data_IF_233913662352
#
_entry.id   IF_233913662352
#
_cell.length_a   1.000
_cell.length_b   1.000
_cell.length_c   1.000
_cell.angle_alpha   90.00
_cell.angle_beta   90.00
_cell.angle_gamma   90.00
#
_symmetry.space_group_name_H-M   'P 1'
#
loop_
_entity.id
_entity.type
_entity.pdbx_description
1 polymer ?
#
# COMPACT_ATOMS: atom_id res chain seq x y z
N UNK A 1 11.25 -11.28 15.99
CA UNK A 1 10.58 -12.28 15.09
C UNK A 1 10.89 -13.80 15.43
N UNK A 2 12.82 -14.10 15.24
CA UNK A 2 13.21 -15.33 15.45
C UNK A 2 12.60 -16.07 16.80
N UNK A 3 12.36 -15.11 17.95
CA UNK A 3 12.53 -16.02 19.00
C UNK A 3 11.23 -16.39 19.38
N UNK A 4 9.84 -16.33 18.91
CA UNK A 4 8.79 -16.45 18.80
C UNK A 4 8.26 -18.36 18.10
N UNK A 5 8.88 -17.78 17.23
CA UNK A 5 9.10 -19.21 16.33
C UNK A 5 9.58 -20.47 16.77
N UNK A 6 10.69 -20.32 17.24
CA UNK A 6 11.65 -21.39 18.13
C UNK A 6 11.04 -21.92 19.46
N UNK A 7 9.73 -21.30 19.80
CA UNK A 7 9.61 -21.79 21.42
C UNK A 7 7.72 -22.45 20.65
N UNK A 8 7.36 -21.97 19.62
CA UNK A 8 5.95 -22.78 19.03
C UNK A 8 5.61 -23.72 18.53
N UNK A 9 7.19 -24.25 18.38
CA UNK A 9 7.18 -25.72 17.58
C UNK A 9 6.75 -25.85 16.15
N UNK A 10 7.39 -26.64 15.45
CA UNK A 10 6.66 -26.57 14.12
C UNK A 10 5.31 -27.12 13.77
N UNK A 11 4.43 -25.50 13.98
CA UNK A 11 3.25 -26.51 13.77
C UNK A 11 2.52 -26.34 12.34
N UNK A 12 2.01 -27.38 12.27
CA UNK A 12 2.09 -27.68 10.04
C UNK A 12 0.56 -27.14 10.22
N UNK A 13 0.18 -25.59 10.28
CA UNK A 13 -0.71 -24.92 9.52
C UNK A 13 -0.94 -24.98 7.93
N UNK A 14 -2.22 -26.17 7.85
CA UNK A 14 -2.83 -26.39 6.79
C UNK A 14 -3.81 -25.66 5.75
N UNK A 15 -3.53 -24.84 5.23
CA UNK A 15 -4.77 -23.57 4.94
C UNK A 15 -4.27 -23.50 3.09
N UNK A 16 -5.35 -23.77 2.85
CA UNK A 16 -5.84 -23.77 1.46
C UNK A 16 -5.74 -22.50 0.79
N UNK A 17 -6.11 -21.72 1.56
CA UNK A 17 -6.17 -20.16 1.35
C UNK A 17 -5.69 -18.89 1.90
N UNK A 18 -5.19 -18.08 2.06
CA UNK A 18 -4.38 -17.09 3.34
C UNK A 18 -5.41 -16.78 4.17
N UNK A 19 -6.88 -16.41 4.03
CA UNK A 19 -7.64 -15.57 4.32
C UNK A 19 -8.82 -16.76 5.36
N UNK A 20 -8.48 -18.36 4.47
CA UNK A 20 -8.93 -18.83 5.46
C UNK A 20 -8.49 -19.00 7.38
N UNK A 21 -7.63 -18.88 7.54
CA UNK A 21 -6.85 -18.96 8.88
C UNK A 21 -8.36 -18.02 9.99
N UNK A 22 -8.29 -16.86 9.33
CA UNK A 22 -9.18 -15.76 9.97
C UNK A 22 -10.10 -16.69 10.76
N UNK A 23 -11.08 -16.99 9.80
CA UNK A 23 -12.26 -17.30 10.30
C UNK A 23 -11.98 -19.34 10.91
N UNK A 24 -10.98 -19.65 11.36
CA UNK A 24 -10.59 -20.65 11.43
C UNK A 24 -10.42 -21.19 12.87
N UNK A 25 -10.74 -22.23 13.87
CA UNK A 25 -10.31 -22.71 15.08
C UNK A 25 -9.11 -22.73 15.34
N UNK A 26 -7.80 -22.84 14.30
CA UNK A 26 -6.91 -22.57 14.38
C UNK A 26 -6.25 -21.22 14.96
N UNK A 27 -7.39 -20.08 15.17
CA UNK A 27 -6.33 -19.02 15.88
C UNK A 27 -6.62 -19.50 17.34
N UNK A 28 -7.67 -19.66 17.95
CA UNK A 28 -7.59 -20.15 19.27
C UNK A 28 -6.85 -21.21 19.91
N UNK A 29 -6.24 -22.31 18.86
CA UNK A 29 -6.06 -23.12 19.46
C UNK A 29 -4.28 -22.99 18.86
N UNK A 30 -3.48 -21.71 18.49
CA UNK A 30 -2.15 -21.74 18.39
C UNK A 30 -2.65 -20.08 18.21
N UNK A 31 -2.55 -19.43 19.61
CA UNK A 31 -2.78 -17.81 20.17
C UNK A 31 -1.20 -16.82 20.11
N UNK A 32 0.11 -18.20 20.13
CA UNK A 32 1.33 -17.53 19.89
C UNK A 32 1.30 -17.43 18.29
N UNK A 33 0.85 -17.88 17.56
CA UNK A 33 1.48 -18.23 16.03
C UNK A 33 0.19 -17.05 15.55
N UNK A 34 -0.77 -17.26 16.14
CA UNK A 34 -2.07 -16.07 15.60
C UNK A 34 -1.07 -14.06 16.02
N UNK A 35 -0.75 -14.23 17.15
CA UNK A 35 -0.19 -13.38 17.75
C UNK A 35 1.15 -12.99 16.83
N UNK A 36 2.31 -13.83 16.39
CA UNK A 36 3.27 -13.97 15.35
C UNK A 36 2.67 -13.26 14.16
N UNK A 37 1.67 -13.94 13.72
CA UNK A 37 1.35 -13.40 11.97
C UNK A 37 0.83 -11.79 12.41
N UNK A 38 0.02 -11.63 13.35
CA UNK A 38 -0.53 -10.44 13.71
C UNK A 38 0.87 -9.47 13.50
N UNK A 39 1.58 -9.28 14.37
CA UNK A 39 2.96 -9.00 14.78
C UNK A 39 3.38 -8.63 13.14
N UNK A 40 3.99 -9.42 12.73
CA UNK A 40 4.46 -9.27 10.91
C UNK A 40 3.80 -8.81 10.22
N UNK A 41 2.02 -9.06 10.58
CA UNK A 41 1.26 -7.71 9.18
C UNK A 41 1.52 -7.08 9.47
N UNK A 42 1.64 -6.52 10.87
CA UNK A 42 1.84 -5.03 11.35
C UNK A 42 3.24 -3.87 10.85
N UNK A 43 3.91 -5.06 11.23
CA UNK A 43 5.25 -4.73 11.11
C UNK A 43 5.60 -4.32 9.34
N UNK A 44 4.97 -5.52 8.68
CA UNK A 44 5.28 -5.01 6.78
C UNK A 44 4.47 -4.19 6.49
N UNK A 45 2.88 -4.37 6.89
CA UNK A 45 2.25 -2.78 6.52
C UNK A 45 2.89 -1.54 6.75
N UNK A 46 3.70 -1.09 8.12
CA UNK A 46 4.40 -0.18 8.56
C UNK A 46 5.42 0.46 7.82
N UNK A 47 6.00 -1.06 7.03
CA UNK A 47 7.27 -1.10 6.09
C UNK A 47 6.48 -0.30 4.95
N UNK A 48 6.22 -0.97 4.43
CA UNK A 48 5.38 -0.79 2.89
C UNK A 48 5.12 0.82 2.88
N UNK A 49 4.38 1.46 4.48
CA UNK A 49 3.93 2.48 4.48
C UNK A 49 4.88 3.66 4.14
N UNK A 50 5.89 3.09 5.06
CA UNK A 50 7.11 4.12 5.50
C UNK A 50 7.61 4.17 3.78
N UNK A 51 7.99 3.37 3.44
CA UNK A 51 8.34 3.08 2.08
C UNK A 51 7.67 4.58 0.85
N UNK A 52 6.32 4.18 1.12
CA UNK A 52 5.40 5.00 0.71
C UNK A 52 5.53 6.72 0.70
N UNK A 53 5.93 6.65 2.30
CA UNK A 53 6.71 8.39 2.72
C UNK A 53 7.56 8.91 1.34
N UNK A 54 8.90 8.19 1.00
CA UNK A 54 9.43 8.56 0.37
C UNK A 54 9.19 8.40 -1.10
N UNK A 55 8.00 8.25 -1.56
CA UNK A 55 8.10 8.77 -2.98
C UNK A 55 7.29 9.99 -2.87
N UNK A 56 8.28 10.53 -3.65
CA UNK A 56 7.71 11.77 -4.10
C UNK A 56 7.23 12.47 -5.19
N UNK A 57 5.17 12.38 -5.17
CA UNK A 57 5.05 12.34 -6.45
C UNK A 57 3.11 12.13 -6.71
N UNK A 58 2.49 12.26 -7.71
CA UNK A 58 0.85 12.10 -7.70
C UNK A 58 0.62 11.71 -6.65
N UNK A 59 -0.99 11.45 -6.26
CA UNK A 59 -1.51 10.67 -5.69
C UNK A 59 -1.61 9.13 -6.14
N UNK A 60 -2.04 9.56 -7.80
CA UNK A 60 -2.19 8.35 -7.79
C UNK A 60 -1.16 7.60 -8.55
N UNK A 61 0.02 8.34 -8.34
CA UNK A 61 1.08 7.08 -9.09
C UNK A 61 1.60 5.98 -7.56
N UNK A 62 1.44 6.84 -6.41
CA UNK A 62 1.22 6.12 -5.12
C UNK A 62 0.05 4.80 -4.93
N UNK A 63 -1.12 5.11 -5.47
CA UNK A 63 -2.23 4.58 -5.77
C UNK A 63 -2.25 3.23 -6.79
N UNK A 64 -1.42 3.16 -7.49
CA UNK A 64 -0.85 2.23 -8.69
C UNK A 64 0.02 1.38 -8.30
N UNK A 65 1.32 2.12 -6.96
CA UNK A 65 2.27 1.22 -6.64
C UNK A 65 1.85 0.25 -5.84
N UNK A 66 0.68 0.99 -5.06
CA UNK A 66 0.12 0.24 -3.55
C UNK A 66 -0.65 -1.48 -4.49
N UNK A 67 -1.05 -0.61 -5.64
CA UNK A 67 -2.21 -1.84 -6.12
C UNK A 67 -1.13 -3.27 -6.62
N UNK A 68 -0.18 -2.35 -7.58
CA UNK A 68 0.47 -3.85 -7.45
C UNK A 68 1.27 -4.59 -6.50
N UNK A 69 1.66 -3.62 -5.39
CA UNK A 69 1.84 -4.45 -4.36
C UNK A 69 1.39 -5.23 -3.85
N UNK A 70 -0.09 -4.54 -3.70
CA UNK A 70 -1.43 -5.31 -3.60
C UNK A 70 -1.82 -6.77 -4.55
N UNK A 71 -1.84 -7.13 -5.42
CA UNK A 71 -1.68 -8.25 -5.96
C UNK A 71 -1.05 -9.03 -6.11
N UNK A 72 0.30 -8.41 -6.49
CA UNK A 72 1.50 -9.46 -6.33
C UNK A 72 1.62 -10.16 -5.04
N UNK A 73 1.55 -9.56 -3.91
CA UNK A 73 1.37 -10.25 -2.51
C UNK A 73 0.32 -11.10 -2.78
N UNK A 74 -0.82 -10.89 -3.07
CA UNK A 74 -1.82 -12.13 -2.78
C UNK A 74 -1.46 -13.21 -4.12
N UNK A 75 -1.40 -12.70 -5.25
CA UNK A 75 -0.92 -13.96 -6.00
C UNK A 75 -0.20 -14.83 -5.34
N UNK A 76 1.18 -14.64 -5.00
CA UNK A 76 2.02 -14.74 -4.43
C UNK A 76 1.69 -16.00 -3.20
N UNK A 77 1.20 -15.40 -2.47
CA UNK A 77 0.97 -16.01 -1.21
C UNK A 77 -0.80 -17.15 -1.74
N UNK A 78 -1.12 -16.61 -2.49
CA UNK A 78 -2.12 -17.69 -3.40
C UNK A 78 -1.30 -19.11 -4.18
N UNK A 79 -0.62 -19.13 -4.29
CA UNK A 79 0.46 -19.64 -5.12
C UNK A 79 1.60 -20.54 -4.23
N UNK A 80 1.96 -19.49 -3.59
CA UNK A 80 2.61 -20.19 -2.02
C UNK A 80 2.16 -21.72 -1.67
N UNK A 81 0.75 -21.33 -1.07
CA UNK A 81 -0.06 -21.88 -0.42
C UNK A 81 -0.98 -22.99 -1.11
N UNK A 82 -1.31 -22.87 -2.17
CA UNK A 82 -1.66 -23.82 -3.47
C UNK A 82 -0.90 -24.88 -3.97
N UNK A 83 0.59 -24.31 -3.99
CA UNK A 83 1.82 -25.55 -4.63
C UNK A 83 2.68 -26.05 -4.03
N UNK A 84 2.01 -25.44 -2.08
CA UNK A 84 3.20 -26.58 -1.14
C UNK A 84 4.61 -26.13 -1.55
N UNK A 85 4.87 -25.12 -2.59
CA UNK A 85 6.24 -24.59 -2.37
C UNK A 85 6.74 -24.12 -1.17
N UNK A 86 8.12 -24.51 -0.53
CA UNK A 86 8.70 -23.54 0.92
C UNK A 86 9.51 -23.00 0.68
N UNK A 87 9.14 -21.95 0.12
CA UNK A 87 10.10 -20.76 -0.27
C UNK A 87 10.01 -19.47 1.05
N UNK A 88 8.68 -19.47 1.68
CA UNK A 88 8.44 -18.48 2.55
C UNK A 88 7.39 -19.72 4.00
N UNK A 89 7.94 -19.70 4.92
CA UNK A 89 6.80 -20.26 5.83
C UNK A 89 5.18 -19.86 6.08
N UNK A 90 4.40 -20.91 6.38
CA UNK A 90 3.26 -20.43 6.00
C UNK A 90 2.37 -19.18 6.61
N UNK A 91 3.12 -19.35 7.70
CA UNK A 91 2.60 -17.96 8.54
C UNK A 91 3.29 -16.66 8.15
N UNK A 92 4.34 -16.54 7.33
CA UNK A 92 4.83 -15.73 6.46
C UNK A 92 3.98 -15.47 5.79
N UNK A 93 3.33 -16.86 4.45
CA UNK A 93 2.88 -16.47 3.37
C UNK A 93 1.29 -16.12 4.05
N UNK A 94 0.98 -16.18 5.38
CA UNK A 94 0.06 -15.43 5.56
C UNK A 94 -0.25 -14.02 6.23
N UNK A 95 1.36 -13.46 6.79
CA UNK A 95 1.29 -12.28 7.12
C UNK A 95 1.20 -11.23 6.05
N UNK A 96 1.83 -11.57 4.69
CA UNK A 96 2.38 -11.10 3.43
C UNK A 96 0.87 -10.87 2.83
N UNK A 97 0.22 -11.97 3.20
CA UNK A 97 -1.44 -11.70 2.40
C UNK A 97 -2.17 -10.22 2.97
N UNK A 98 -2.00 -10.41 4.50
CA UNK A 98 -2.72 -9.83 5.47
C UNK A 98 -1.93 -8.44 5.19
N UNK A 99 -1.01 -7.96 5.10
CA UNK A 99 -0.30 -7.07 4.86
C UNK A 99 -0.49 -6.06 4.11
N UNK A 100 -0.68 -6.71 2.99
CA UNK A 100 -1.17 -5.96 1.77
C UNK A 100 -2.30 -5.85 1.83
N UNK A 101 -3.95 -6.79 2.14
CA UNK A 101 -5.09 -6.04 2.20
C UNK A 101 -5.17 -5.51 3.07
N UNK A 102 -4.30 -4.62 4.16
CA UNK A 102 -4.47 -3.60 4.91
C UNK A 102 -3.82 -2.79 4.34
N UNK A 103 -2.93 -2.45 2.87
CA UNK A 103 -2.77 -1.65 1.99
C UNK A 103 -3.97 -1.18 1.21
N UNK A 104 -4.85 -1.81 0.93
CA UNK A 104 -6.07 -1.59 0.59
C UNK A 104 -7.02 -0.49 1.02
N UNK A 105 -6.62 0.13 2.18
CA UNK A 105 -7.15 1.39 3.26
C UNK A 105 -6.44 2.67 2.10
N UNK A 106 -5.24 2.61 2.47
CA UNK A 106 -4.36 3.93 2.03
C UNK A 106 -4.67 3.83 -0.40
N UNK A 107 -5.08 2.73 -0.75
CA UNK A 107 -5.09 2.42 -1.80
C UNK A 107 -6.12 3.25 -2.57
N UNK A 108 -7.80 3.39 -1.35
CA UNK A 108 -8.95 3.90 -1.92
C UNK A 108 -8.61 5.30 -1.29
N UNK A 109 -7.92 5.64 -0.46
CA UNK A 109 -7.68 7.25 -0.14
C UNK A 109 -6.83 7.56 -1.03
N UNK A 110 -5.96 7.19 -1.67
CA UNK A 110 -4.75 7.73 -3.11
C UNK A 110 -5.43 7.93 -4.24
N UNK A 111 -6.11 6.87 -4.19
CA UNK A 111 -6.79 6.70 -5.38
C UNK A 111 -7.83 7.88 -5.55
N UNK A 112 -9.26 7.90 -4.81
CA UNK A 112 -9.51 8.93 -4.71
C UNK A 112 -9.11 10.55 -5.21
N UNK A 113 -7.94 10.92 -4.45
CA UNK A 113 -7.25 12.14 -4.45
C UNK A 113 -6.39 11.69 -5.82
N UNK A 114 -6.15 10.93 -6.52
CA UNK A 114 -5.47 10.98 -7.58
C UNK A 114 -6.61 11.67 -8.31
N UNK A 115 -7.45 10.92 -8.40
CA UNK A 115 -8.50 11.21 -9.80
C UNK A 115 -9.04 12.33 -9.29
N UNK A 116 -9.18 13.04 -8.64
CA UNK A 116 -9.64 14.64 -8.16
C UNK A 116 -8.57 15.32 -8.32
N UNK A 117 -7.52 15.29 -8.46
CA UNK A 117 -6.64 16.35 -8.45
C UNK A 117 -5.86 16.02 -10.19
N UNK A 118 -6.63 15.44 -10.69
CA UNK A 118 -6.39 15.45 -12.16
C UNK A 118 -7.39 16.48 -13.19
N UNK A 119 -8.81 16.31 -12.20
CA UNK A 119 -9.69 16.94 -13.03
C UNK A 119 -9.16 18.45 -12.81
N UNK A 120 -9.34 18.82 -11.42
CA UNK A 120 -8.87 20.20 -10.86
C UNK A 120 -7.68 21.07 -11.82
N UNK A 121 -7.01 20.49 -12.29
CA UNK A 121 -6.04 21.01 -13.43
C UNK A 121 -6.06 21.40 -14.59
N UNK A 122 -6.82 20.33 -14.89
CA UNK A 122 -7.70 20.80 -16.59
C UNK A 122 -8.60 22.09 -16.59
N UNK A 123 -9.05 22.64 -15.54
CA UNK A 123 -10.05 23.09 -15.39
C UNK A 123 -9.47 25.04 -14.62
N UNK A 124 -8.50 24.88 -14.14
CA UNK A 124 -7.86 26.02 -14.34
C UNK A 124 -7.26 27.17 -15.40
N UNK A 125 -8.17 28.42 -15.57
CA UNK A 125 -8.27 29.11 -16.66
C UNK A 125 -6.85 29.71 -16.70
N UNK A 126 -5.90 30.15 -18.06
CA UNK A 126 -4.87 30.42 -17.57
C UNK A 126 -5.01 31.76 -17.17
N UNK A 127 -3.91 31.79 -16.29
CA UNK A 127 -3.71 33.28 -15.58
C UNK A 127 -3.27 34.30 -16.89
N UNK A 128 -4.06 35.48 -16.24
CA UNK A 128 -4.44 36.99 -18.05
C UNK A 128 -3.37 37.34 -16.83
N UNK A 129 -1.82 37.38 -17.57
CA UNK A 129 -0.96 38.50 -17.27
C UNK A 129 -1.24 39.83 -18.18
N UNK A 130 -2.15 40.16 -18.73
CA UNK A 130 -2.20 40.72 -19.88
C UNK A 130 -2.13 42.31 -18.96
N UNK A 131 -2.26 43.01 -18.02
CA UNK A 131 -1.88 43.81 -17.25
C UNK A 131 -0.78 44.46 -16.36
N UNK A 132 0.58 44.58 -17.06
CA UNK A 132 1.38 45.04 -16.34
C UNK A 132 2.30 45.38 -17.10
N UNK A 133 1.72 45.86 -18.63
CA UNK A 133 2.57 46.94 -19.96
C UNK A 133 2.34 48.14 -19.90
N UNK A 134 1.15 48.28 -19.52
CA UNK A 134 0.19 49.53 -19.98
C UNK A 134 0.84 50.94 -19.37
N UNK A 135 1.87 51.08 -18.89
CA UNK A 135 2.26 52.08 -17.84
C UNK A 135 3.70 52.89 -18.21
N UNK A 136 3.93 51.74 -19.17
CA UNK A 136 5.63 52.10 -19.45
C UNK A 136 5.77 53.03 -20.58
N UNK A 137 5.17 54.40 -21.18
CA UNK A 137 5.51 54.90 -21.72
C UNK A 137 4.77 56.84 -21.59
N UNK A 138 6.18 57.57 -20.94
CA UNK A 138 5.48 59.12 -21.22
C UNK A 138 5.26 59.42 -22.28
N UNK A 139 4.59 60.28 -23.10
CA UNK A 139 5.06 60.84 -24.61
C UNK A 139 5.69 61.46 -24.02
N UNK A 140 6.96 61.19 -25.43
CA UNK A 140 7.76 61.95 -26.08
C UNK A 140 7.13 63.87 -26.59
N UNK A 141 8.07 64.78 -26.54
CA UNK A 141 8.42 66.12 -26.74
C UNK A 141 7.48 65.97 -28.31
N UNK A 142 6.59 66.96 -27.91
CA UNK A 142 6.23 67.96 -29.47
C UNK A 142 5.80 69.54 -29.03
N UNK A 143 6.98 70.29 -29.89
CA UNK A 143 7.42 71.00 -29.93
C UNK A 143 6.74 72.70 -30.01
#
# INVERSE_FOLDING_TARGET
AHAIDSISGPIALTVKNPYQFLNSPLMSQYPLTTFGIFSRTIGLFLLVWLLLSFISGFNFQKAISIFVVFVLSNLYAIQQLATGMKITTVQWTISIAYASSLLLIPLIYYFIRGATSTVTQKISPPKSDYFSDATQHPPDDQS
#
